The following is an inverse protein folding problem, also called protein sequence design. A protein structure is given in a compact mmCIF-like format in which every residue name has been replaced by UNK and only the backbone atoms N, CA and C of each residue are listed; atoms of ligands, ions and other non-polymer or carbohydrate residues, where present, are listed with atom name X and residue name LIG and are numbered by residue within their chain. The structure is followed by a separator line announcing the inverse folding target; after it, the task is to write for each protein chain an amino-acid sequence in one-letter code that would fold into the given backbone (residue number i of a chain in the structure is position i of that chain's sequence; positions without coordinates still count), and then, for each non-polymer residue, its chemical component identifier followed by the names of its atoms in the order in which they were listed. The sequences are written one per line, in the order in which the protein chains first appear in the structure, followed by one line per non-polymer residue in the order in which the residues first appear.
data_IF_379144530752
#
_entry.id   IF_379144530752
#
_cell.length_a   1.000
_cell.length_b   1.000
_cell.length_c   1.000
_cell.angle_alpha   90.00
_cell.angle_beta   90.00
_cell.angle_gamma   90.00
#
_symmetry.space_group_name_H-M   'P 1'
#
loop_
_entity.id
_entity.type
_entity.pdbx_description
1 polymer ?
#
# COMPACT_ATOMS: atom_id res chain seq x y z
N UNK A 1 30.40 -22.69 9.41
CA UNK A 1 29.26 -22.17 9.45
C UNK A 1 28.17 -22.23 8.29
N UNK A 2 27.44 -23.42 8.30
CA UNK A 2 26.22 -23.64 7.25
C UNK A 2 25.77 -22.53 6.87
N UNK A 3 25.26 -21.81 5.55
CA UNK A 3 24.84 -21.38 4.67
C UNK A 3 23.32 -21.10 5.01
N UNK A 4 22.51 -22.34 5.86
CA UNK A 4 21.65 -22.01 6.64
C UNK A 4 21.49 -21.05 8.02
N UNK A 5 22.75 -21.94 8.60
CA UNK A 5 22.48 -21.14 10.02
C UNK A 5 22.90 -19.32 9.62
N UNK A 6 23.96 -19.13 8.78
CA UNK A 6 24.23 -17.80 8.73
C UNK A 6 22.50 -16.92 8.23
N UNK A 7 22.08 -17.66 7.50
CA UNK A 7 20.95 -17.17 7.02
C UNK A 7 19.71 -17.22 8.00
N UNK A 8 19.69 -17.72 8.50
CA UNK A 8 18.80 -17.68 10.34
C UNK A 8 19.22 -16.55 11.16
N UNK A 9 20.36 -16.87 11.15
CA UNK A 9 20.75 -15.48 11.97
C UNK A 9 20.84 -13.99 11.73
N UNK A 10 21.35 -14.03 10.53
CA UNK A 10 20.53 -12.90 9.68
C UNK A 10 19.11 -12.55 9.67
N UNK A 11 18.11 -13.54 9.64
CA UNK A 11 16.63 -13.23 9.45
C UNK A 11 16.29 -13.05 10.91
N UNK A 12 16.62 -13.61 11.45
CA UNK A 12 16.21 -13.20 13.48
C UNK A 12 16.95 -12.20 13.32
N UNK A 13 17.87 -11.84 13.46
CA UNK A 13 18.38 -10.23 13.53
C UNK A 13 17.57 -9.18 12.56
N UNK A 14 17.05 -9.54 11.28
CA UNK A 14 16.10 -8.47 10.39
C UNK A 14 15.00 -8.62 11.35
N UNK A 15 14.50 -9.62 11.68
CA UNK A 15 12.95 -9.43 12.50
C UNK A 15 13.26 -8.83 13.44
N UNK A 16 14.16 -8.76 14.42
CA UNK A 16 14.56 -8.08 15.76
C UNK A 16 14.08 -6.88 15.84
N UNK A 17 14.89 -6.05 14.02
CA UNK A 17 15.24 -4.90 13.79
C UNK A 17 13.68 -4.58 13.67
N UNK A 18 12.86 -5.03 13.20
CA UNK A 18 12.00 -4.54 12.67
C UNK A 18 10.84 -4.18 13.68
N UNK A 19 10.84 -5.49 14.54
CA UNK A 19 9.63 -5.28 15.60
C UNK A 19 9.96 -4.28 16.53
N UNK A 20 11.19 -4.14 16.87
CA UNK A 20 11.25 -2.97 17.81
C UNK A 20 11.69 -1.41 17.22
N UNK A 21 11.07 -1.68 15.94
CA UNK A 21 10.96 -0.51 15.45
C UNK A 21 9.68 0.22 15.29
N UNK A 22 8.71 -0.70 14.91
CA UNK A 22 7.05 -0.30 14.04
C UNK A 22 6.49 -0.25 15.74
N UNK A 23 5.43 0.68 15.01
CA UNK A 23 4.44 1.00 16.37
C UNK A 23 3.20 -0.38 16.89
N UNK A 24 3.11 -0.38 17.73
CA UNK A 24 2.67 -1.44 19.00
C UNK A 24 1.08 -1.95 17.89
N UNK A 25 -0.04 -0.83 17.49
CA UNK A 25 -0.42 -1.69 16.28
C UNK A 25 0.06 -1.85 15.03
N UNK A 26 0.99 -1.58 14.43
CA UNK A 26 1.62 -2.01 13.63
C UNK A 26 2.07 -3.56 13.85
N UNK A 27 2.49 -3.80 14.62
CA UNK A 27 2.89 -5.01 15.34
C UNK A 27 1.56 -6.09 15.67
N UNK A 28 -0.23 -5.60 15.96
CA UNK A 28 -0.64 -6.18 15.80
C UNK A 28 -1.26 -6.62 14.31
N UNK A 29 -1.01 -6.48 13.58
CA UNK A 29 -1.41 -6.24 11.96
C UNK A 29 -0.51 -7.34 10.97
N UNK A 30 0.53 -7.53 11.90
CA UNK A 30 1.83 -8.23 11.00
C UNK A 30 1.08 -9.97 11.28
N UNK A 31 0.31 -10.49 12.06
CA UNK A 31 0.10 -11.86 12.49
C UNK A 31 1.41 -12.83 12.35
N UNK A 32 1.09 -14.14 11.79
CA UNK A 32 2.13 -15.08 11.72
C UNK A 32 2.76 -14.64 10.44
N UNK A 33 4.23 -14.32 10.42
CA UNK A 33 5.21 -14.38 9.53
C UNK A 33 6.60 -15.38 9.87
N UNK A 34 7.01 -15.94 8.58
CA UNK A 34 7.88 -16.83 8.65
C UNK A 34 9.09 -16.02 8.47
N UNK A 35 9.46 -15.20 7.68
CA UNK A 35 10.59 -14.65 7.26
C UNK A 35 10.55 -13.16 7.60
N UNK A 36 11.56 -12.38 8.28
CA UNK A 36 12.22 -10.79 7.46
C UNK A 36 11.32 -10.47 6.50
N UNK A 37 11.81 -10.76 5.38
CA UNK A 37 11.13 -10.87 4.12
C UNK A 37 9.69 -10.78 3.97
N UNK A 38 9.17 -11.42 4.76
CA UNK A 38 7.51 -11.57 4.84
C UNK A 38 6.73 -10.59 5.56
N UNK A 39 8.14 -10.32 6.66
CA UNK A 39 7.02 -9.44 7.87
C UNK A 39 7.38 -7.56 6.82
N UNK A 40 8.46 -7.53 6.45
CA UNK A 40 8.59 -6.48 5.12
C UNK A 40 7.51 -5.93 4.29
N UNK A 41 7.29 -6.92 3.81
CA UNK A 41 6.18 -6.97 2.24
C UNK A 41 5.16 -6.63 3.30
N UNK A 42 4.87 -7.99 3.86
CA UNK A 42 3.48 -7.00 4.68
C UNK A 42 3.46 -6.05 5.66
N UNK A 43 4.26 -5.37 6.60
CA UNK A 43 4.20 -3.81 6.47
C UNK A 43 4.31 -2.85 5.47
N UNK A 44 4.54 -3.04 4.40
CA UNK A 44 4.73 -2.38 3.08
C UNK A 44 3.17 -2.57 2.82
N UNK A 45 2.73 -3.45 2.52
CA UNK A 45 1.02 -4.05 1.71
C UNK A 45 0.00 -3.03 2.87
N UNK A 46 0.12 -3.28 4.55
CA UNK A 46 -0.68 -2.57 5.39
C UNK A 46 -0.38 -1.14 4.86
N UNK A 47 0.87 -0.67 5.28
CA UNK A 47 1.31 1.04 4.85
C UNK A 47 0.61 1.62 3.38
N UNK A 48 0.71 0.35 1.94
CA UNK A 48 0.01 0.97 1.01
C UNK A 48 -1.50 1.17 1.25
N UNK A 49 -2.28 -0.19 1.66
CA UNK A 49 -3.52 -0.26 2.25
C UNK A 49 -4.13 0.90 3.39
N UNK A 50 -3.28 1.43 4.08
CA UNK A 50 -3.92 2.49 5.24
C UNK A 50 -3.72 3.66 4.38
N UNK A 51 -5.40 3.79 4.76
CA UNK A 51 -6.35 4.75 3.58
C UNK A 51 -5.90 6.30 3.34
N UNK A 52 -4.96 6.59 4.89
CA UNK A 52 -4.69 7.91 4.18
C UNK A 52 -3.29 8.41 3.29
N UNK A 53 -2.58 7.14 2.88
CA UNK A 53 -1.10 7.13 2.35
C UNK A 53 -2.32 6.72 0.44
N UNK A 54 -3.29 5.77 0.86
CA UNK A 54 -4.22 5.30 -0.38
C UNK A 54 -4.42 6.75 -0.91
N UNK A 55 -5.04 7.12 -0.43
CA UNK A 55 -6.41 8.90 -0.50
C UNK A 55 -5.36 9.72 -1.22
N UNK A 56 -4.15 9.70 -0.52
CA UNK A 56 -3.09 10.78 -1.59
C UNK A 56 -1.95 9.83 -2.73
N UNK A 57 -2.02 9.26 -2.72
CA UNK A 57 -1.44 8.56 -4.03
C UNK A 57 -2.50 8.50 -5.43
N UNK A 58 -3.55 7.97 -5.14
CA UNK A 58 -5.12 8.05 -5.66
C UNK A 58 -5.56 9.45 -6.49
N UNK A 59 -5.00 10.90 -5.33
CA UNK A 59 -5.19 11.87 -5.46
C UNK A 59 -4.51 12.74 -6.52
N UNK A 60 -3.15 12.15 -5.88
CA UNK A 60 -1.60 12.10 -7.31
C UNK A 60 -1.84 12.09 -8.43
N UNK A 61 -1.95 10.52 -8.64
CA UNK A 61 -2.45 9.93 -9.86
C UNK A 61 -3.72 10.59 -10.85
N UNK A 62 -4.83 10.72 -10.12
CA UNK A 62 -5.62 11.67 -11.06
C UNK A 62 -5.77 12.41 -11.25
N UNK A 63 -5.36 13.76 -10.28
CA UNK A 63 -5.24 15.06 -10.78
C UNK A 63 -3.80 15.31 -11.77
N UNK A 64 -2.80 14.42 -11.81
CA UNK A 64 -1.25 14.66 -12.43
C UNK A 64 -1.73 13.99 -13.69
N UNK A 65 -2.64 13.17 -13.91
CA UNK A 65 -3.19 11.85 -15.25
C UNK A 65 -3.17 13.19 -16.54
N UNK A 66 -1.77 12.49 -17.42
CA UNK A 66 -1.68 13.04 -19.07
C UNK A 66 -1.94 11.95 -19.78
N UNK A 67 -2.87 12.22 -21.06
CA UNK A 67 -3.00 11.67 -22.06
C UNK A 67 -1.93 11.27 -22.53
N UNK A 68 -1.56 9.81 -23.06
CA UNK A 68 -0.17 9.37 -23.57
C UNK A 68 -0.77 9.25 -25.28
N UNK A 69 -0.11 9.97 -25.96
CA UNK A 69 -0.30 9.97 -27.78
C UNK A 69 -0.61 8.59 -27.98
N UNK A 70 -0.01 7.38 -27.32
CA UNK A 70 0.20 6.22 -27.77
C UNK A 70 -0.99 5.60 -27.67
N UNK A 71 -2.32 6.23 -26.43
CA UNK A 71 -3.28 5.63 -25.54
C UNK A 71 -4.07 5.87 -26.35
N UNK A 72 -5.34 5.11 -26.95
CA UNK A 72 -6.28 5.58 -27.22
C UNK A 72 -7.03 6.60 -26.80
N UNK A 73 -8.42 7.70 -26.86
CA UNK A 73 -9.09 8.33 -25.79
C UNK A 73 -10.25 7.66 -24.92
N UNK A 74 -10.15 6.58 -25.23
CA UNK A 74 -11.46 5.54 -24.99
C UNK A 74 -10.55 4.55 -23.28
N UNK A 75 -8.99 4.44 -24.12
CA UNK A 75 -8.39 3.93 -23.06
C UNK A 75 -7.87 4.48 -21.68
N UNK A 76 -7.61 5.92 -22.51
CA UNK A 76 -7.69 7.01 -21.18
C UNK A 76 -8.47 7.68 -20.32
N UNK A 77 -9.47 7.70 -20.92
CA UNK A 77 -11.13 7.75 -19.99
C UNK A 77 -11.13 6.53 -19.19
N UNK A 78 -11.23 5.24 -19.75
CA UNK A 78 -11.40 4.32 -19.10
C UNK A 78 -10.43 3.83 -17.92
N UNK A 79 -9.30 4.34 -18.02
CA UNK A 79 -8.00 4.60 -16.47
C UNK A 79 -8.52 5.59 -15.81
N UNK A 80 -8.57 7.29 -16.18
CA UNK A 80 -9.04 8.32 -15.34
C UNK A 80 -10.44 7.83 -14.73
N UNK A 81 -11.21 7.36 -14.98
CA UNK A 81 -12.52 6.53 -14.95
C UNK A 81 -12.43 5.71 -13.69
N UNK A 82 -11.30 4.62 -13.16
CA UNK A 82 -11.04 3.85 -12.63
C UNK A 82 -10.63 4.25 -11.43
N UNK A 83 -9.15 5.26 -11.78
CA UNK A 83 -8.63 5.66 -10.32
C UNK A 83 -9.93 6.91 -9.78
N UNK A 84 -10.60 7.35 -10.62
CA UNK A 84 -11.38 8.24 -9.92
C UNK A 84 -12.48 7.14 -9.04
N UNK A 85 -13.14 6.17 -9.29
CA UNK A 85 -13.93 5.60 -8.69
C UNK A 85 -13.18 4.65 -7.22
N UNK A 86 -12.05 4.12 -7.11
CA UNK A 86 -11.14 3.94 -6.32
C UNK A 86 -10.63 5.33 -5.40
N UNK A 87 -10.68 6.67 -6.03
CA UNK A 87 -10.67 7.34 -5.03
C UNK A 87 -11.97 8.08 -4.80
N UNK A 88 -13.35 7.85 -4.71
CA UNK A 88 -14.47 8.12 -4.10
C UNK A 88 -14.86 6.93 -3.22
N UNK A 89 -14.21 5.74 -3.04
CA UNK A 89 -14.53 4.79 -2.63
C UNK A 89 -13.73 5.28 -1.00
N UNK A 90 -12.68 5.44 -1.48
CA UNK A 90 -11.82 5.74 -0.17
C UNK A 90 -11.70 7.11 0.71
N UNK A 91 -12.08 8.15 -0.56
CA UNK A 91 -12.90 9.14 0.49
C UNK A 91 -14.20 9.31 1.16
N UNK A 92 -14.94 7.99 0.63
CA UNK A 92 -15.86 7.83 1.45
C UNK A 92 -15.77 6.92 2.69
N UNK A 93 -14.71 6.23 2.59
CA UNK A 93 -14.07 4.91 3.77
C UNK A 93 -13.55 6.13 4.99
N UNK A 94 -12.99 7.06 4.42
CA UNK A 94 -11.96 7.75 5.40
C UNK A 94 -12.52 9.12 6.10
N UNK A 95 -13.98 9.92 5.01
CA UNK A 95 -14.40 10.98 5.51
C UNK A 95 -15.70 10.82 5.64
N UNK A 96 -16.30 9.95 5.22
CA UNK A 96 -18.07 9.00 5.74
C UNK A 96 -18.73 9.71 5.20
N UNK A 97 -18.50 11.02 4.20
CA UNK A 97 -19.39 11.94 3.18
C UNK A 97 -19.33 11.16 1.85
N UNK A 98 -20.47 11.14 1.41
CA UNK A 98 -20.81 10.71 -0.42
C UNK A 98 -20.37 11.66 -0.61
N UNK A 99 -19.75 11.40 -1.76
CA UNK A 99 -19.40 12.96 -3.38
C UNK A 99 -21.40 12.58 -3.97
N UNK A 100 -22.26 14.02 -3.91
CA UNK A 100 -23.64 14.29 -4.38
C UNK A 100 -22.97 13.99 -6.21
N UNK A 101 -23.49 13.11 -6.26
CA UNK A 101 -23.66 12.54 -7.56
C UNK A 101 -24.60 14.10 -8.11
N UNK A 102 -24.04 14.62 -9.15
CA UNK A 102 -25.51 15.75 -9.79
C UNK A 102 -26.14 14.96 -10.74
#
# INVERSE_FOLDING_TARGET
MDELEKFKRKDTHAKLLITTNIEKDMRRKLGVVKTAKEMWDRLVSIHEQSSGYRLDRLSMEFFSARKDPSVSYLEYIAALQRTFHHLCEETQKQLGFEIPEK
#
